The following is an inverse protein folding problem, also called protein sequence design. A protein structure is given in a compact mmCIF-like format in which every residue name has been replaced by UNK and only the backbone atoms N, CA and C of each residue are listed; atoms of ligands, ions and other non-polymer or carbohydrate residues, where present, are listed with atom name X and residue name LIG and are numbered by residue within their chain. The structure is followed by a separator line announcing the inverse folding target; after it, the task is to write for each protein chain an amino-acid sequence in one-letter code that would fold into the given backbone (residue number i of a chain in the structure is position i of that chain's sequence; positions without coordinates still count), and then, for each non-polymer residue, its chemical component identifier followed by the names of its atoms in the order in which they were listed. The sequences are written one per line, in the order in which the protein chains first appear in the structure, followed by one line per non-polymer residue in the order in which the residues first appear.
data_IF_566230762145
#
_entry.id   IF_566230762145
#
_cell.length_a   1.000
_cell.length_b   1.000
_cell.length_c   1.000
_cell.angle_alpha   90.00
_cell.angle_beta   90.00
_cell.angle_gamma   90.00
#
_symmetry.space_group_name_H-M   'P 1'
#
loop_
_entity.id
_entity.type
_entity.pdbx_description
1 polymer ?
#
# COMPACT_ATOMS: atom_id res chain seq x y z
N UNK A 1 12.46 -16.74 -10.40
CA UNK A 1 12.29 -16.61 -8.80
C UNK A 1 12.28 -15.13 -8.64
N UNK A 2 11.23 -14.81 -7.79
CA UNK A 2 11.43 -13.37 -7.09
C UNK A 2 12.15 -13.34 -5.54
N UNK A 3 12.96 -12.37 -5.73
CA UNK A 3 13.64 -12.40 -4.44
C UNK A 3 12.79 -11.36 -2.87
N UNK A 4 12.76 -11.99 -2.00
CA UNK A 4 12.22 -10.76 -0.91
C UNK A 4 12.96 -10.47 0.44
N UNK A 5 12.85 -9.89 0.74
CA UNK A 5 13.59 -9.26 1.41
C UNK A 5 13.27 -8.39 2.95
N UNK A 6 13.61 -8.62 4.13
CA UNK A 6 12.96 -8.06 4.97
C UNK A 6 13.76 -6.78 5.27
N UNK A 7 13.01 -5.14 5.96
CA UNK A 7 13.26 -4.09 5.98
C UNK A 7 13.25 -3.01 7.32
N UNK A 8 13.64 -2.36 7.45
CA UNK A 8 13.48 -1.33 8.76
C UNK A 8 12.26 -0.27 7.99
N UNK A 9 10.92 -0.92 8.43
CA UNK A 9 9.88 0.05 8.32
C UNK A 9 9.83 0.87 9.53
N UNK A 10 9.21 2.26 8.99
CA UNK A 10 8.63 3.41 9.47
C UNK A 10 7.44 3.35 9.59
N UNK A 11 6.96 3.09 11.24
CA UNK A 11 5.60 3.16 11.44
C UNK A 11 4.68 3.84 12.88
N UNK A 12 3.83 4.01 12.80
CA UNK A 12 3.23 4.25 14.51
C UNK A 12 4.06 4.14 15.91
N UNK A 13 4.44 4.82 16.73
CA UNK A 13 4.74 4.78 17.55
C UNK A 13 4.57 5.11 19.17
N UNK A 14 4.26 6.35 19.02
CA UNK A 14 3.83 7.13 20.64
C UNK A 14 2.42 7.89 20.13
N UNK A 15 1.76 6.96 19.02
CA UNK A 15 0.41 7.83 18.69
C UNK A 15 -0.60 6.12 18.01
N UNK A 16 -1.93 6.71 18.49
CA UNK A 16 -2.70 5.47 17.69
C UNK A 16 -2.57 5.55 16.22
N UNK A 17 -2.55 4.03 15.45
CA UNK A 17 -2.27 4.11 14.49
C UNK A 17 -3.54 4.48 13.83
N UNK A 18 -5.00 3.87 14.17
CA UNK A 18 -6.38 4.77 13.37
C UNK A 18 -5.94 6.28 13.34
N UNK A 19 -5.64 6.61 14.17
CA UNK A 19 -5.46 8.12 14.33
C UNK A 19 -4.22 8.77 12.94
N UNK A 20 -3.80 7.70 12.78
CA UNK A 20 -2.41 7.88 11.75
C UNK A 20 -3.38 7.71 10.15
N UNK A 21 -3.83 6.70 9.80
CA UNK A 21 -4.05 6.23 8.85
C UNK A 21 -4.87 7.51 7.57
N UNK A 22 -4.21 7.29 6.87
CA UNK A 22 -5.05 7.90 5.20
C UNK A 22 -5.74 7.11 4.48
N UNK A 23 -7.28 7.36 4.22
CA UNK A 23 -7.49 7.19 3.50
C UNK A 23 -7.78 6.72 1.90
N UNK A 24 -7.90 6.31 1.02
CA UNK A 24 -7.99 6.59 -0.65
C UNK A 24 -8.52 7.61 -0.77
N UNK A 25 -7.76 8.47 -1.30
CA UNK A 25 -8.45 9.92 -1.83
C UNK A 25 -8.75 9.84 -3.22
N UNK A 26 -8.91 8.72 -4.42
CA UNK A 26 -10.08 8.54 -5.10
C UNK A 26 -11.39 8.39 -5.43
N UNK A 27 -11.96 8.56 -3.86
CA UNK A 27 -13.61 8.56 -3.25
C UNK A 27 -13.91 9.38 -2.82
N UNK A 28 -12.88 10.28 -1.98
CA UNK A 28 -13.27 11.31 -1.57
C UNK A 28 -12.93 12.59 -2.38
N UNK A 29 -14.21 13.40 -2.15
CA UNK A 29 -14.37 14.66 -2.47
C UNK A 29 -13.57 15.69 -1.65
N UNK A 30 -12.76 16.99 -2.32
CA UNK A 30 -12.22 17.61 -1.65
C UNK A 30 -11.97 18.40 -0.58
N UNK A 31 -13.55 18.48 -0.17
CA UNK A 31 -14.02 19.09 0.60
C UNK A 31 -13.67 17.67 2.49
N UNK A 32 -13.76 16.60 2.04
CA UNK A 32 -13.98 15.22 2.98
C UNK A 32 -12.10 15.17 2.93
N UNK A 33 -11.65 15.53 2.03
CA UNK A 33 -10.07 15.75 1.96
C UNK A 33 -9.74 16.28 3.25
N UNK A 34 -10.32 17.70 3.53
CA UNK A 34 -9.76 18.48 4.13
C UNK A 34 -10.50 18.51 5.18
N UNK A 35 -11.56 17.85 5.47
CA UNK A 35 -12.44 17.42 6.73
C UNK A 35 -11.06 16.70 7.42
N UNK A 36 -11.14 15.61 7.29
CA UNK A 36 -9.55 14.43 7.13
C UNK A 36 -8.75 15.11 7.93
N UNK A 37 -7.83 16.08 6.89
CA UNK A 37 -6.60 16.62 7.30
C UNK A 37 -6.77 17.83 8.31
N UNK A 38 -7.91 17.96 8.90
CA UNK A 38 -8.15 19.02 9.82
C UNK A 38 -8.24 18.19 11.17
N UNK A 39 -9.09 17.03 10.98
CA UNK A 39 -9.92 16.54 12.35
C UNK A 39 -8.40 15.79 13.21
N UNK A 40 -7.44 15.34 12.37
CA UNK A 40 -6.04 15.03 13.31
C UNK A 40 -4.95 15.69 12.73
N UNK A 41 -4.06 16.25 13.18
CA UNK A 41 -3.07 17.08 13.14
C UNK A 41 -1.91 15.96 12.67
N UNK A 42 -1.86 14.65 12.93
CA UNK A 42 -0.64 13.82 12.29
C UNK A 42 -1.55 12.98 11.15
N UNK A 43 -2.68 12.83 10.79
CA UNK A 43 -3.09 12.50 10.24
C UNK A 43 -1.92 12.56 8.37
N UNK A 44 -2.05 11.00 8.51
CA UNK A 44 -0.80 10.64 7.06
C UNK A 44 -1.22 11.57 5.60
N UNK A 45 -2.78 12.10 5.33
CA UNK A 45 -2.86 12.20 4.03
C UNK A 45 -2.43 13.72 3.85
N UNK A 46 -2.04 14.61 5.34
CA UNK A 46 -0.79 15.92 4.74
C UNK A 46 -0.20 14.75 3.70
N UNK A 47 0.89 14.25 3.99
CA UNK A 47 1.90 13.89 3.22
C UNK A 47 1.63 13.02 1.97
N UNK A 48 0.70 12.25 1.84
CA UNK A 48 -0.37 11.45 0.53
C UNK A 48 -0.57 12.48 -0.58
N UNK A 49 -1.58 13.39 0.01
CA UNK A 49 -2.24 14.41 -0.72
C UNK A 49 -2.05 15.67 -0.11
N UNK A 50 -0.38 16.21 -0.33
CA UNK A 50 -0.22 17.72 0.33
C UNK A 50 -1.04 18.62 -0.52
N UNK A 51 -1.45 18.73 -1.29
CA UNK A 51 -2.03 19.55 -2.26
C UNK A 51 -3.62 20.13 -1.62
N UNK A 52 -3.64 21.30 -1.22
CA UNK A 52 -4.90 21.79 -0.80
C UNK A 52 -5.31 22.84 -1.56
N UNK A 53 -4.85 24.39 -1.39
CA UNK A 53 -4.99 25.69 -1.90
C UNK A 53 -3.32 26.25 -2.42
N UNK A 54 -2.44 25.35 -1.89
CA UNK A 54 -0.81 25.74 -2.22
C UNK A 54 -0.34 24.65 -3.24
N UNK A 55 0.43 25.99 -4.15
CA UNK A 55 1.27 25.42 -5.70
C UNK A 55 2.02 23.41 -5.10
N UNK A 56 1.63 23.56 -6.25
CA UNK A 56 2.66 21.98 -6.38
C UNK A 56 3.77 22.15 -5.70
N UNK A 57 4.99 22.94 -5.82
CA UNK A 57 6.36 23.13 -4.81
C UNK A 57 6.31 23.30 -3.26
N UNK A 58 5.28 23.90 -2.95
CA UNK A 58 5.16 24.34 -1.53
C UNK A 58 3.89 23.23 -1.06
N UNK A 59 3.53 22.67 -1.32
CA UNK A 59 2.77 21.40 -1.06
C UNK A 59 3.58 20.20 -0.68
N UNK A 60 4.69 20.12 -1.78
CA UNK A 60 5.89 19.38 -1.54
C UNK A 60 6.37 19.56 0.05
N UNK A 61 6.87 20.67 0.27
CA UNK A 61 7.90 21.12 1.07
C UNK A 61 6.51 21.16 2.55
N UNK A 62 5.45 21.44 2.19
CA UNK A 62 4.76 21.22 3.63
C UNK A 62 4.26 19.65 3.98
N UNK A 63 4.75 18.43 3.05
CA UNK A 63 4.63 17.32 3.33
C UNK A 63 5.85 16.13 4.11
N UNK A 64 7.35 17.31 3.30
CA UNK A 64 8.49 17.65 4.16
C UNK A 64 8.83 17.80 5.64
N UNK A 65 7.72 18.91 5.70
CA UNK A 65 7.97 19.57 6.97
C UNK A 65 7.22 18.88 8.00
N UNK A 66 5.91 18.19 7.90
CA UNK A 66 4.99 17.50 8.50
C UNK A 66 5.31 16.14 8.80
N UNK A 67 6.27 15.28 7.82
CA UNK A 67 6.83 14.08 7.78
C UNK A 67 7.98 14.22 9.11
N UNK A 68 8.84 15.14 8.56
CA UNK A 68 9.94 15.58 9.57
C UNK A 68 9.61 15.43 10.82
N UNK A 69 8.44 16.40 11.19
CA UNK A 69 8.18 16.59 12.57
C UNK A 69 7.31 15.19 13.45
N UNK A 70 6.57 14.56 12.67
CA UNK A 70 6.13 13.19 12.99
C UNK A 70 7.20 12.36 13.36
N UNK A 71 8.25 12.67 12.66
CA UNK A 71 9.38 11.85 13.41
C UNK A 71 10.27 12.30 14.69
N UNK A 72 10.39 13.44 14.68
CA UNK A 72 11.11 14.20 15.47
C UNK A 72 10.12 14.39 17.30
N UNK A 73 8.65 13.85 16.82
CA UNK A 73 8.15 14.05 18.23
C UNK A 73 7.57 12.44 18.53
N UNK A 74 8.60 11.33 17.58
CA UNK A 74 8.26 10.20 17.51
C UNK A 74 6.86 9.47 17.77
N UNK A 75 6.14 10.12 17.06
CA UNK A 75 4.99 9.81 16.28
C UNK A 75 4.74 8.45 15.45
N UNK A 76 6.07 8.84 14.33
CA UNK A 76 6.10 7.53 13.65
C UNK A 76 7.72 7.15 14.12
N UNK A 77 8.10 6.24 14.05
CA UNK A 77 9.73 5.58 14.17
C UNK A 77 10.06 4.48 13.39
N UNK A 78 11.23 4.34 12.79
CA UNK A 78 12.00 3.38 12.23
C UNK A 78 12.06 2.19 12.87
N UNK A 79 12.35 1.14 12.43
CA UNK A 79 12.16 -0.14 13.37
C UNK A 79 14.27 -0.32 13.58
N UNK A 80 14.46 -0.98 14.69
CA UNK A 80 16.27 -0.90 14.74
C UNK A 80 16.64 -2.22 13.89
N UNK A 81 15.75 -2.65 13.70
CA UNK A 81 16.14 -4.18 13.12
C UNK A 81 15.39 -4.43 11.33
N UNK A 82 15.67 -5.37 10.40
CA UNK A 82 15.18 -5.72 9.17
C UNK A 82 13.99 -6.71 9.89
N UNK A 83 13.08 -6.48 9.30
CA UNK A 83 11.67 -7.32 9.54
C UNK A 83 10.76 -7.78 8.43
N UNK A 84 10.10 -8.76 8.44
CA UNK A 84 8.69 -9.15 7.60
C UNK A 84 8.11 -8.27 8.66
N UNK A 85 6.73 -8.05 7.75
CA UNK A 85 5.45 -7.20 8.55
C UNK A 85 4.56 -8.29 7.96
N UNK A 86 3.91 -9.41 8.98
CA UNK A 86 2.77 -10.12 8.58
C UNK A 86 1.42 -9.37 8.99
N UNK A 87 1.04 -8.84 7.50
CA UNK A 87 -0.44 -7.90 7.60
C UNK A 87 -1.93 -8.68 7.15
N UNK A 88 -2.77 -8.86 7.69
CA UNK A 88 -4.16 -9.05 7.80
C UNK A 88 -5.38 -8.11 7.57
N UNK A 89 -5.53 -8.02 6.66
CA UNK A 89 -7.38 -7.32 6.23
C UNK A 89 -8.81 -8.14 6.21
N UNK A 90 -9.10 -7.72 7.26
CA UNK A 90 -10.70 -8.28 7.00
C UNK A 90 -11.63 -7.18 6.82
N UNK A 91 -12.84 -7.16 5.83
CA UNK A 91 -13.87 -6.65 5.74
C UNK A 91 -14.81 -7.46 5.11
N UNK A 92 -16.25 -7.38 5.39
CA UNK A 92 -17.11 -8.39 5.27
C UNK A 92 -17.39 -9.37 5.10
N UNK A 93 -16.46 -10.18 6.78
CA UNK A 93 -16.25 -11.81 6.71
C UNK A 93 -14.85 -12.11 5.55
N UNK A 94 -14.77 -11.18 4.89
CA UNK A 94 -13.40 -11.43 3.85
C UNK A 94 -12.50 -11.46 4.43
N UNK A 95 -11.73 -12.72 5.02
CA UNK A 95 -10.12 -12.20 5.60
C UNK A 95 -9.26 -12.49 4.55
N UNK A 96 -8.33 -11.56 4.22
CA UNK A 96 -6.54 -12.33 3.50
C UNK A 96 -5.92 -11.62 4.65
N UNK A 97 -4.56 -12.64 4.54
CA UNK A 97 -3.28 -12.67 5.42
C UNK A 97 -2.25 -12.87 4.49
N UNK A 98 -1.63 -11.70 4.29
CA UNK A 98 0.14 -11.72 3.60
C UNK A 98 1.13 -11.18 4.46
N UNK A 99 2.12 -10.45 3.26
CA UNK A 99 3.20 -9.95 4.70
C UNK A 99 3.62 -8.38 3.59
N UNK A 100 4.33 -7.59 4.34
CA UNK A 100 5.08 -6.44 3.33
C UNK A 100 6.58 -7.02 3.70
N UNK A 101 6.85 -6.36 2.58
CA UNK A 101 8.50 -7.37 2.24
C UNK A 101 9.15 -6.13 0.63
N UNK A 102 10.51 -6.14 1.06
CA UNK A 102 11.38 -5.82 -0.04
C UNK A 102 11.35 -6.27 -2.06
N UNK A 103 11.32 -6.42 -2.45
CA UNK A 103 11.68 -6.64 -3.93
C UNK A 103 12.29 -6.43 -4.52
N UNK A 104 13.10 -6.49 -5.68
CA UNK A 104 13.74 -6.28 -6.38
C UNK A 104 13.24 -5.40 -7.42
N UNK A 105 13.29 -4.12 -7.92
CA UNK A 105 13.14 -3.53 -8.90
C UNK A 105 13.02 -3.83 -10.44
N UNK A 106 14.45 -4.92 -10.66
CA UNK A 106 15.12 -5.21 -11.51
C UNK A 106 13.85 -6.50 -11.89
N UNK A 107 13.06 -7.13 -10.95
CA UNK A 107 12.26 -8.16 -11.31
C UNK A 107 10.84 -7.88 -11.72
N UNK A 108 10.99 -6.26 -11.70
CA UNK A 108 9.93 -5.76 -12.52
C UNK A 108 10.17 -5.71 -13.86
N UNK A 109 11.89 -4.72 -14.18
CA UNK A 109 12.18 -5.15 -15.62
C UNK A 109 11.81 -6.42 -16.53
N UNK A 110 12.29 -7.09 -15.19
CA UNK A 110 12.63 -8.64 -16.42
C UNK A 110 11.44 -9.52 -16.41
N UNK A 111 10.22 -8.67 -15.97
CA UNK A 111 8.84 -9.44 -16.52
C UNK A 111 8.95 -10.42 -15.27
N UNK A 112 8.97 -10.38 -14.32
CA UNK A 112 8.81 -11.40 -12.97
C UNK A 112 8.12 -10.89 -11.86
N UNK A 113 7.46 -9.51 -12.14
CA UNK A 113 6.33 -8.44 -11.19
C UNK A 113 5.53 -7.93 -12.57
N UNK A 114 4.44 -8.66 -12.40
CA UNK A 114 3.65 -8.36 -14.00
C UNK A 114 2.70 -7.43 -13.37
N UNK A 115 2.72 -6.53 -14.24
CA UNK A 115 1.61 -5.27 -14.26
C UNK A 115 0.44 -5.86 -14.95
N UNK A 116 -0.80 -5.33 -15.11
CA UNK A 116 -2.03 -5.21 -15.96
C UNK A 116 -2.70 -4.06 -16.94
N UNK A 117 -2.09 -3.03 -15.83
CA UNK A 117 -2.47 -1.49 -16.02
C UNK A 117 -1.48 -0.90 -16.42
N UNK A 118 -1.99 -0.08 -17.41
CA UNK A 118 -0.78 1.07 -18.16
C UNK A 118 -0.63 1.95 -17.40
N UNK A 119 1.01 2.55 -17.01
CA UNK A 119 1.38 3.75 -16.37
C UNK A 119 1.41 4.92 -17.33
N UNK A 120 1.22 6.31 -16.37
CA UNK A 120 1.05 7.22 -16.72
C UNK A 120 2.85 8.04 -16.37
N UNK A 121 3.05 8.58 -17.04
CA UNK A 121 4.39 9.23 -16.96
C UNK A 121 4.45 10.31 -16.23
N UNK A 122 2.93 11.17 -16.43
CA UNK A 122 2.63 12.43 -15.30
C UNK A 122 2.45 12.25 -13.93
N UNK A 123 1.77 10.43 -13.55
CA UNK A 123 1.53 10.21 -12.32
C UNK A 123 2.78 9.17 -12.01
N UNK A 124 3.77 8.63 -12.26
CA UNK A 124 4.67 8.14 -12.31
C UNK A 124 5.65 9.07 -11.37
N UNK A 125 5.92 10.51 -12.22
CA UNK A 125 6.58 11.54 -11.69
C UNK A 125 5.78 12.56 -10.11
N UNK A 126 5.12 12.32 -10.46
CA UNK A 126 4.09 13.31 -9.32
C UNK A 126 4.90 12.40 -7.34
N UNK A 127 4.63 10.67 -7.97
CA UNK A 127 4.67 9.91 -7.11
C UNK A 127 6.46 9.49 -6.98
N UNK A 128 7.27 10.02 -8.10
CA UNK A 128 8.55 9.92 -7.77
C UNK A 128 9.10 11.05 -6.88
N UNK A 129 8.62 12.58 -7.25
CA UNK A 129 8.57 13.82 -6.62
C UNK A 129 8.15 13.66 -5.33
N UNK A 130 7.31 13.09 -4.97
CA UNK A 130 6.68 12.96 -3.29
C UNK A 130 7.86 11.93 -2.53
N UNK A 131 7.95 10.65 -2.53
CA UNK A 131 8.96 10.11 -2.46
C UNK A 131 10.16 10.59 -2.35
N UNK A 132 10.89 10.96 -3.36
CA UNK A 132 12.46 11.71 -3.41
C UNK A 132 12.82 12.84 -2.23
N UNK A 133 10.98 13.65 -2.25
CA UNK A 133 11.65 14.87 -1.00
C UNK A 133 10.92 14.34 0.33
N UNK A 134 10.42 13.25 0.43
CA UNK A 134 10.19 13.04 1.85
C UNK A 134 11.09 11.65 2.38
N UNK A 135 12.24 11.43 1.03
CA UNK A 135 13.31 10.60 1.49
C UNK A 135 12.88 8.96 1.72
N UNK A 136 11.22 8.63 1.34
CA UNK A 136 11.05 7.55 1.83
C UNK A 136 10.54 6.95 1.02
N UNK A 137 9.86 5.65 0.94
CA UNK A 137 8.86 4.54 0.09
C UNK A 137 7.43 5.23 0.89
N UNK A 138 6.43 5.55 -0.03
CA UNK A 138 5.02 5.33 0.83
C UNK A 138 4.09 4.36 0.03
N UNK A 139 3.76 3.96 1.32
CA UNK A 139 2.48 2.72 0.27
C UNK A 139 3.18 1.83 0.10
N UNK A 140 2.71 0.23 0.56
CA UNK A 140 3.24 -0.39 0.23
C UNK A 140 2.55 -0.96 -1.41
N UNK A 141 3.73 -1.54 -2.69
CA UNK A 141 2.49 -1.75 -3.68
C UNK A 141 1.65 -3.55 -3.57
N UNK A 142 0.19 -3.26 -3.75
CA UNK A 142 -0.34 -4.23 -3.52
C UNK A 142 -0.21 -5.42 -4.50
N UNK A 143 0.45 -6.65 -4.49
CA UNK A 143 1.01 -7.69 -5.46
C UNK A 143 0.11 -8.89 -4.74
N UNK A 144 -0.19 -10.04 -6.50
CA UNK A 144 -0.90 -11.06 -5.71
C UNK A 144 0.15 -12.22 -6.01
N UNK A 145 0.36 -13.56 -5.38
CA UNK A 145 1.22 -14.04 -5.67
C UNK A 145 0.13 -15.41 -6.11
N UNK A 146 0.46 -16.53 -6.71
CA UNK A 146 0.07 -18.13 -7.08
C UNK A 146 0.37 -18.74 -5.52
N UNK A 147 -1.41 -18.74 -4.93
CA UNK A 147 -1.43 -19.83 -3.65
C UNK A 147 -0.56 -20.83 -3.43
N UNK A 148 -0.04 -20.48 -2.46
CA UNK A 148 1.14 -21.53 -1.93
C UNK A 148 0.51 -22.09 -0.68
N UNK A 149 0.72 -23.01 -0.20
CA UNK A 149 0.02 -23.57 0.94
C UNK A 149 1.04 -23.66 2.24
N UNK A 150 2.47 -23.97 1.87
CA UNK A 150 3.42 -23.86 2.62
C UNK A 150 3.91 -22.15 3.22
N UNK A 151 3.48 -21.33 2.49
CA UNK A 151 3.06 -19.92 2.65
C UNK A 151 2.03 -19.85 3.57
N UNK A 152 1.38 -19.64 3.38
CA UNK A 152 0.23 -19.94 4.11
C UNK A 152 0.23 -20.28 5.46
N UNK A 153 0.67 -21.85 5.56
CA UNK A 153 0.92 -22.22 6.64
C UNK A 153 2.02 -21.51 7.58
N UNK A 154 2.98 -21.06 7.02
CA UNK A 154 4.35 -20.18 7.90
C UNK A 154 3.47 -18.95 8.07
N UNK A 155 2.48 -18.31 7.80
CA UNK A 155 2.10 -17.26 8.12
C UNK A 155 1.12 -17.58 9.20
N UNK A 156 0.09 -18.37 9.19
CA UNK A 156 -0.93 -18.98 9.73
C UNK A 156 -0.54 -19.03 11.44
N UNK A 157 0.73 -20.58 11.48
CA UNK A 157 1.49 -20.94 12.44
C UNK A 157 1.92 -19.72 13.19
N UNK A 158 2.48 -18.68 12.65
CA UNK A 158 3.18 -17.68 13.42
C UNK A 158 2.34 -16.78 14.22
N UNK A 159 0.74 -16.20 13.28
CA UNK A 159 -0.14 -15.52 14.42
C UNK A 159 -0.71 -16.47 15.09
N UNK A 160 -0.92 -17.57 14.84
CA UNK A 160 -1.91 -18.69 15.76
C UNK A 160 -0.71 -19.11 17.72
N UNK A 161 0.28 -18.72 17.29
CA UNK A 161 1.86 -19.15 18.25
C UNK A 161 0.66 -18.52 19.24
N UNK A 162 0.70 -18.76 20.54
CA UNK A 162 0.29 -18.24 21.98
C UNK A 162 0.77 -16.84 22.19
N UNK A 163 2.26 -16.80 21.78
CA UNK A 163 3.46 -15.76 22.16
C UNK A 163 3.15 -14.40 21.39
N UNK A 164 2.29 -14.61 20.00
CA UNK A 164 2.40 -13.69 19.01
C UNK A 164 0.73 -13.39 18.80
N UNK A 165 -0.11 -13.87 19.86
CA UNK A 165 -1.41 -14.00 19.67
C UNK A 165 -1.82 -12.12 19.56
N UNK A 166 -1.32 -10.99 20.00
CA UNK A 166 -1.27 -9.80 19.96
C UNK A 166 -0.82 -9.28 18.80
N UNK A 167 -1.08 -8.70 18.01
CA UNK A 167 -0.73 -8.23 16.98
C UNK A 167 0.00 -6.95 17.74
N UNK A 168 1.13 -6.33 16.71
CA UNK A 168 1.51 -4.70 16.98
C UNK A 168 0.77 -3.83 16.65
N UNK A 169 -0.45 -3.80 15.90
CA UNK A 169 -1.47 -2.96 15.30
C UNK A 169 -2.63 -3.50 15.54
N UNK A 170 -4.06 -3.68 15.70
CA UNK A 170 -5.32 -3.92 15.90
C UNK A 170 -6.09 -3.04 15.17
N UNK A 171 -6.50 -2.36 14.95
CA UNK A 171 -7.58 -1.50 14.59
C UNK A 171 -8.92 -1.79 13.21
N UNK A 172 -9.75 -1.07 14.09
CA UNK A 172 -10.81 -0.75 12.69
C UNK A 172 -10.71 0.45 11.70
N UNK A 173 -10.54 0.46 10.49
CA UNK A 173 -10.58 1.94 9.75
C UNK A 173 -12.12 2.41 9.41
N UNK A 174 -11.59 3.33 8.85
CA UNK A 174 -13.47 4.37 8.36
C UNK A 174 -14.12 3.68 7.33
N UNK A 175 -13.71 2.75 7.16
CA UNK A 175 -14.44 2.10 5.69
C UNK A 175 -15.06 0.72 6.20
N UNK A 176 -14.99 0.72 7.54
CA UNK A 176 -15.02 -0.85 8.57
C UNK A 176 -13.87 -2.23 8.26
N UNK A 177 -12.85 -1.74 7.49
CA UNK A 177 -12.14 -2.87 7.06
C UNK A 177 -11.07 -2.80 8.63
N UNK A 178 -11.28 -4.15 9.49
CA UNK A 178 -9.83 -4.32 10.24
C UNK A 178 -8.66 -4.88 9.99
N UNK A 179 -7.64 -4.12 10.28
CA UNK A 179 -6.24 -4.31 9.95
C UNK A 179 -5.46 -4.69 11.33
N UNK A 180 -4.40 -6.18 10.98
CA UNK A 180 -3.87 -6.37 12.17
C UNK A 180 -2.68 -6.26 10.99
N UNK A 181 -1.12 -5.78 12.34
CA UNK A 181 -0.40 -6.01 11.69
C UNK A 181 0.83 -6.94 12.82
N UNK A 182 2.20 -7.49 12.57
CA UNK A 182 2.59 -8.60 13.29
C UNK A 182 4.56 -8.05 12.87
N UNK A 183 4.95 -7.22 13.70
CA UNK A 183 6.29 -7.41 13.23
C UNK A 183 7.28 -8.18 13.79
N UNK A 184 7.56 -8.94 12.86
CA UNK A 184 8.59 -10.20 12.95
C UNK A 184 9.59 -10.24 12.58
N UNK A 185 10.54 -10.57 14.07
CA UNK A 185 11.37 -10.59 14.13
C UNK A 185 12.74 -11.71 13.81
N UNK A 186 11.78 -13.04 14.27
CA UNK A 186 12.48 -14.28 14.22
C UNK A 186 12.89 -14.30 12.94
N UNK A 187 14.16 -14.45 13.16
CA UNK A 187 15.07 -15.18 11.90
C UNK A 187 14.88 -16.59 11.46
N UNK A 188 14.61 -17.35 12.72
CA UNK A 188 14.23 -18.58 12.17
C UNK A 188 12.51 -18.46 10.87
N UNK A 189 11.69 -17.85 11.44
CA UNK A 189 10.48 -17.24 10.38
C UNK A 189 10.89 -16.63 8.78
N UNK A 190 11.56 -15.36 8.83
CA UNK A 190 12.41 -14.89 7.88
C UNK A 190 12.95 -16.14 7.31
N UNK A 191 14.05 -16.91 7.81
CA UNK A 191 14.45 -17.65 6.73
C UNK A 191 13.43 -18.93 5.54
N UNK A 192 12.47 -19.32 6.75
CA UNK A 192 11.19 -20.11 6.13
C UNK A 192 10.85 -19.67 5.34
N UNK A 193 10.08 -18.15 5.25
CA UNK A 193 9.45 -17.00 4.35
C UNK A 193 10.34 -16.97 3.22
N UNK A 194 11.57 -16.86 3.11
CA UNK A 194 12.41 -16.69 2.22
C UNK A 194 12.45 -17.99 1.35
N UNK A 195 13.25 -19.34 2.00
CA UNK A 195 12.91 -20.16 1.24
C UNK A 195 11.92 -20.85 0.45
N UNK A 196 10.69 -20.70 1.00
CA UNK A 196 9.78 -20.74 0.48
C UNK A 196 8.95 -20.36 -0.69
N UNK A 197 9.24 -18.54 -0.52
CA UNK A 197 9.03 -18.10 -1.17
C UNK A 197 9.86 -18.19 -2.96
N UNK A 198 11.12 -19.03 -2.64
CA UNK A 198 11.64 -18.88 -4.09
C UNK A 198 10.61 -20.02 -5.12
N UNK A 199 9.99 -20.77 -4.64
CA UNK A 199 9.32 -20.97 -5.28
C UNK A 199 8.12 -20.61 -6.07
N UNK A 200 7.97 -19.14 -6.02
CA UNK A 200 7.22 -17.89 -6.51
C UNK A 200 7.79 -17.29 -7.89
N UNK A 201 7.38 -17.93 -8.82
CA UNK A 201 8.27 -17.34 -10.30
C UNK A 201 7.97 -16.31 -10.21
N UNK A 202 6.58 -15.58 -10.31
CA UNK A 202 5.56 -14.35 -10.71
C UNK A 202 5.22 -13.76 -9.65
N UNK A 203 4.96 -12.41 -9.46
CA UNK A 203 4.36 -11.22 -8.39
C UNK A 203 3.46 -10.82 -10.02
N UNK A 204 1.61 -10.42 -8.89
CA UNK A 204 1.31 -9.78 -10.20
C UNK A 204 1.18 -8.47 -9.14
N UNK A 205 0.51 -7.18 -9.89
CA UNK A 205 0.66 -5.97 -9.16
C UNK A 205 -0.72 -5.90 -9.40
N UNK A 206 -1.79 -5.81 -8.31
CA UNK A 206 -3.02 -5.66 -7.94
C UNK A 206 -3.38 -4.31 -7.77
N UNK A 207 -2.57 -3.26 -7.46
CA UNK A 207 -2.35 -1.70 -7.07
C UNK A 207 -1.18 -1.24 -6.80
N UNK A 208 -0.93 0.05 -7.29
CA UNK A 208 0.12 0.40 -7.15
C UNK A 208 1.02 0.70 -8.80
N UNK A 209 0.20 -0.05 -9.57
CA UNK A 209 1.34 0.55 -10.79
C UNK A 209 1.91 1.74 -10.92
N UNK A 210 1.58 3.09 -10.50
CA UNK A 210 2.51 4.14 -10.80
C UNK A 210 3.36 4.39 -9.63
N UNK A 211 3.58 3.45 -8.29
CA UNK A 211 4.43 3.55 -7.19
C UNK A 211 5.62 2.76 -7.74
N UNK A 212 5.47 1.73 -8.58
CA UNK A 212 6.19 0.61 -9.13
C UNK A 212 7.17 1.99 -10.40
N UNK A 213 6.43 2.04 -11.02
CA UNK A 213 6.86 3.18 -11.96
C UNK A 213 8.04 4.49 -11.32
N UNK A 214 7.42 5.02 -10.28
CA UNK A 214 8.35 5.88 -9.44
C UNK A 214 8.95 5.26 -9.15
N UNK A 215 9.33 4.77 -8.42
CA UNK A 215 10.79 3.40 -7.72
C UNK A 215 11.48 3.88 -9.04
N UNK A 216 11.02 2.71 -10.23
CA UNK A 216 11.91 3.23 -11.30
C UNK A 216 12.66 4.25 -11.86
N UNK A 217 11.98 5.28 -11.63
CA UNK A 217 12.57 6.42 -12.30
C UNK A 217 13.23 7.06 -11.18
N UNK A 218 13.57 6.73 -9.58
CA UNK A 218 13.97 7.24 -8.27
C UNK A 218 15.70 6.53 -8.49
N UNK A 219 15.41 5.50 -8.84
CA UNK A 219 16.31 3.74 -8.92
C UNK A 219 17.16 4.71 -10.58
N UNK A 220 17.33 4.84 -11.38
CA UNK A 220 17.75 5.39 -12.08
C UNK A 220 18.48 6.96 -12.28
N UNK A 221 17.48 7.90 -11.62
CA UNK A 221 17.94 9.01 -11.00
C UNK A 221 19.24 9.05 -9.94
N UNK A 222 19.32 8.16 -8.98
CA UNK A 222 19.77 8.10 -7.90
C UNK A 222 20.77 7.15 -7.77
N UNK A 223 21.24 6.35 -9.15
CA UNK A 223 22.30 4.92 -9.32
C UNK A 223 23.95 5.32 -8.81
N UNK A 224 23.80 7.23 -9.07
CA UNK A 224 25.02 6.90 -9.12
C UNK A 224 25.48 7.52 -7.36
N UNK A 225 24.72 8.28 -6.50
CA UNK A 225 25.17 8.28 -5.14
C UNK A 225 25.01 7.45 -4.11
N UNK A 226 25.35 6.25 -4.38
CA UNK A 226 25.21 5.27 -3.08
C UNK A 226 23.63 4.88 -2.31
N UNK A 227 22.59 5.27 -2.78
CA UNK A 227 21.43 4.75 -2.22
C UNK A 227 21.07 4.31 -2.84
N UNK A 228 20.78 2.65 -1.92
CA UNK A 228 20.09 1.22 -2.30
C UNK A 228 18.99 1.24 -2.06
N UNK A 229 18.66 2.15 -3.89
CA UNK A 229 17.31 1.99 -4.50
C UNK A 229 17.06 0.99 -5.17
N UNK A 230 17.52 -0.21 -4.88
CA UNK A 230 17.02 -1.25 -6.11
C UNK A 230 15.78 -2.34 -5.39
N UNK A 231 15.33 -1.96 -4.02
CA UNK A 231 14.05 -2.39 -3.63
C UNK A 231 13.01 -1.50 -3.39
N UNK A 232 11.83 -1.92 -3.82
CA UNK A 232 10.31 -1.95 -3.35
C UNK A 232 9.70 -2.23 -2.67
N UNK A 233 9.08 -1.77 -1.81
CA UNK A 233 8.83 -2.01 -0.80
C UNK A 233 7.05 -2.81 -1.55
N UNK A 234 6.86 -4.20 -0.96
CA UNK A 234 5.50 -4.93 -1.03
C UNK A 234 4.67 -5.22 -0.31
N UNK A 235 3.14 -5.20 -0.66
CA UNK A 235 2.64 -6.18 0.44
C UNK A 235 1.90 -7.18 -0.59
N UNK A 236 2.53 -8.63 -0.41
CA UNK A 236 1.82 -9.69 -1.09
C UNK A 236 0.92 -10.51 0.03
N UNK A 237 0.03 -10.74 -1.02
CA UNK A 237 -1.33 -11.79 -0.62
C UNK A 237 -1.49 -13.19 -1.46
N UNK A 238 -1.59 -14.05 -1.11
CA UNK A 238 -1.93 -15.18 -2.04
C UNK A 238 -3.37 -15.00 -2.57
N UNK A 239 -3.25 -15.26 -3.99
CA UNK A 239 -4.21 -15.19 -4.92
C UNK A 239 -5.88 -15.80 -4.65
N UNK A 240 -5.76 -16.93 -4.28
CA UNK A 240 -6.98 -17.47 -3.42
C UNK A 240 -7.75 -16.34 -2.33
N UNK A 241 -6.96 -15.77 -1.40
CA UNK A 241 -6.95 -15.13 -0.68
C UNK A 241 -8.07 -13.13 -1.13
N UNK A 242 -7.54 -13.07 -2.26
CA UNK A 242 -7.43 -11.46 -3.25
C UNK A 242 -8.89 -11.91 -3.70
N UNK A 243 -9.92 -10.85 -3.36
CA UNK A 243 -11.15 -10.13 -4.00
C UNK A 243 -11.04 -9.16 -4.96
N UNK A 244 -11.72 -10.00 -5.84
CA UNK A 244 -12.19 -8.56 -7.09
C UNK A 244 -13.81 -7.93 -6.43
N UNK A 245 -13.99 -6.93 -6.37
CA UNK A 245 -15.33 -6.04 -6.16
C UNK A 245 -14.98 -5.50 -7.63
N UNK A 246 -16.63 -5.26 -7.99
CA UNK A 246 -17.48 -4.89 -9.25
C UNK A 246 -16.65 -2.88 -9.10
N UNK A 247 -16.20 -2.80 -9.71
CA UNK A 247 -16.24 -1.68 -10.00
C UNK A 247 -17.31 -0.49 -10.27
N UNK A 248 -18.02 -0.49 -9.88
CA UNK A 248 -19.61 0.43 -9.83
C UNK A 248 -19.30 1.94 -10.26
N UNK A 249 -20.15 2.33 -10.98
CA UNK A 249 -20.68 4.00 -11.24
C UNK A 249 -21.55 4.96 -10.67
N UNK A 250 -21.20 5.18 -10.12
CA UNK A 250 -22.59 6.01 -9.29
C UNK A 250 -23.14 7.09 -10.38
N UNK A 251 -24.17 7.64 -10.90
CA UNK A 251 -24.59 8.69 -11.77
C UNK A 251 -25.46 9.76 -10.56
N UNK A 252 -25.11 10.81 -10.35
CA UNK A 252 -25.94 11.84 -9.92
C UNK A 252 -27.40 11.78 -10.15
N UNK A 253 -28.09 11.74 -11.27
CA UNK A 253 -29.42 11.91 -11.48
C UNK A 253 -29.43 11.24 -13.01
N UNK A 254 -30.70 10.89 -13.03
CA UNK A 254 -31.28 10.12 -14.58
C UNK A 254 -31.08 11.01 -15.25
N UNK A 255 -30.85 12.31 -15.39
CA UNK A 255 -31.47 13.69 -16.51
C UNK A 255 -32.41 13.30 -16.85
N UNK A 256 -33.48 13.65 -16.27
CA UNK A 256 -34.43 13.20 -16.18
C UNK A 256 -35.73 12.73 -16.91
N UNK A 257 -34.52 11.28 -16.86
CA UNK A 257 -35.58 9.71 -17.50
C UNK A 257 -35.94 9.18 -16.54
N UNK A 258 -37.35 8.27 -16.84
CA UNK A 258 -37.43 7.31 -15.61
C UNK A 258 -36.50 6.29 -16.06
N UNK A 259 -36.53 5.36 -14.77
CA UNK A 259 -35.67 4.92 -14.87
C UNK A 259 -35.56 3.23 -16.03
N UNK A 260 -36.83 3.12 -16.40
CA UNK A 260 -37.08 1.95 -17.69
C UNK A 260 -36.46 2.99 -18.81
N UNK A 261 -36.92 4.05 -19.16
CA UNK A 261 -36.03 4.94 -20.28
C UNK A 261 -34.80 5.02 -20.06
N UNK A 262 -34.06 5.22 -18.75
CA UNK A 262 -32.54 5.11 -18.70
C UNK A 262 -31.77 3.35 -19.29
N UNK A 263 -32.46 2.87 -18.16
CA UNK A 263 -31.92 0.79 -18.78
C UNK A 263 -32.33 1.12 -20.03
N UNK A 264 -33.28 0.78 -20.46
CA UNK A 264 -33.59 1.56 -22.37
C UNK A 264 -32.72 1.89 -23.22
N UNK A 265 -32.11 3.25 -22.67
CA UNK A 265 -30.74 3.89 -23.42
C UNK A 265 -29.59 3.36 -23.35
N UNK A 266 -29.37 2.99 -22.19
CA UNK A 266 -28.04 2.12 -21.43
C UNK A 266 -27.79 0.64 -22.72
N UNK A 267 -29.00 0.14 -22.82
CA UNK A 267 -29.03 -1.07 -23.06
C UNK A 267 -28.68 -1.03 -25.05
N UNK A 268 -28.25 0.23 -25.58
CA UNK A 268 -28.34 0.17 -26.52
C UNK A 268 -26.63 -0.09 -27.19
N UNK A 269 -26.19 0.29 -26.05
CA UNK A 269 -24.41 0.37 -25.97
C UNK A 269 -23.87 -1.01 -25.15
N UNK A 270 -24.97 -1.31 -24.51
CA UNK A 270 -24.54 -2.38 -23.14
C UNK A 270 -25.43 -3.56 -22.86
N UNK A 271 -25.10 -4.88 -22.80
CA UNK A 271 -25.48 -5.91 -22.46
C UNK A 271 -26.31 -5.47 -20.62
N UNK A 272 -27.19 -5.18 -20.79
CA UNK A 272 -28.34 -5.09 -19.10
C UNK A 272 -28.82 -5.69 -18.76
#
# INVERSE_FOLDING_TARGET
MVEIKPFKGTRPFNADARSLIAPSTDHLSIENIEIFKKNNYWNYLKILNPVGQLKEKDSLIEAKLHFDEMKNHEVIKKDLSDNFYIYQIEFNSHKQLGFLSLVLIEDFNNNKIKAHEKIYENRMKERADQMSNINSQIGPIYTSFPSDIEISNILNSYIDNSKNLIPDYDFESFDNSIHKLWCVKEKEFHNSLIEEFKSIKNLYIADGHHRMGAMTIISKKYKSKKMNLENVMVAAFPAKQSKIYDYNRVIKDLNGLTENQFIKAISENFDV
#
